data_IF_837043756623
#
_entry.id   IF_837043756623
#
_cell.length_a   1.000
_cell.length_b   1.000
_cell.length_c   1.000
_cell.angle_alpha   90.00
_cell.angle_beta   90.00
_cell.angle_gamma   90.00
#
_symmetry.space_group_name_H-M   'P 1'
#
loop_
_entity.id
_entity.type
_entity.pdbx_description
1 polymer ?
#
# COMPACT_ATOMS: atom_id res chain seq x y z
N UNK A 1 -6.79 9.42 -10.70
CA UNK A 1 -7.07 10.74 -12.01
C UNK A 1 -5.38 10.56 -12.31
N UNK A 2 -4.87 10.19 -13.54
CA UNK A 2 -3.49 10.90 -14.29
C UNK A 2 -2.42 9.82 -14.34
N UNK A 3 -2.59 9.14 -13.47
CA UNK A 3 -1.36 8.01 -13.58
C UNK A 3 -1.94 6.84 -14.58
N UNK A 4 -1.21 6.12 -15.07
CA UNK A 4 -1.27 4.76 -16.39
C UNK A 4 -1.29 3.91 -15.68
N UNK A 5 -1.73 2.69 -16.01
CA UNK A 5 -1.65 1.48 -15.64
C UNK A 5 -0.49 1.11 -15.30
N UNK A 6 0.43 0.58 -14.43
CA UNK A 6 1.62 0.51 -14.07
C UNK A 6 2.35 0.79 -13.21
N UNK A 7 2.37 2.41 -13.25
CA UNK A 7 3.39 3.32 -13.50
C UNK A 7 3.46 3.53 -11.94
N UNK A 8 2.50 3.05 -11.02
CA UNK A 8 2.39 3.11 -9.08
C UNK A 8 3.28 1.86 -8.89
N UNK A 9 4.29 2.17 -8.23
CA UNK A 9 5.75 1.39 -7.65
C UNK A 9 5.19 1.44 -5.97
N UNK A 10 4.94 0.38 -5.46
CA UNK A 10 4.77 0.01 -3.77
C UNK A 10 5.75 -1.06 -3.53
N UNK A 11 6.75 -0.83 -2.21
CA UNK A 11 7.19 -2.10 -1.76
C UNK A 11 6.55 -2.63 -0.44
N UNK A 12 7.03 -3.55 -0.36
CA UNK A 12 6.36 -4.27 0.78
C UNK A 12 5.83 -3.24 2.10
N UNK A 13 6.76 -3.27 2.91
CA UNK A 13 6.74 -2.06 3.75
C UNK A 13 5.51 -0.86 3.60
N UNK A 14 5.94 -0.06 2.42
CA UNK A 14 5.25 0.71 2.13
C UNK A 14 3.52 0.31 2.17
N UNK A 15 3.57 -0.70 1.72
CA UNK A 15 1.91 -1.33 1.39
C UNK A 15 1.65 -1.91 2.76
N UNK A 16 2.31 -2.24 3.48
CA UNK A 16 1.78 -2.67 4.86
C UNK A 16 1.51 -1.64 5.90
N UNK A 17 2.47 -0.46 5.63
CA UNK A 17 2.08 0.97 6.20
C UNK A 17 0.30 1.72 5.83
N UNK A 18 0.43 1.20 4.19
CA UNK A 18 -1.32 1.81 4.05
C UNK A 18 -2.11 0.94 4.50
N UNK A 19 -1.88 -0.38 5.13
CA UNK A 19 -2.95 -0.98 5.13
C UNK A 19 -3.01 -1.11 6.90
N UNK A 20 -2.04 -0.91 7.63
CA UNK A 20 -2.52 -0.19 8.52
C UNK A 20 -2.57 0.96 8.99
N UNK A 21 -3.28 1.75 8.00
CA UNK A 21 -3.60 3.36 7.71
C UNK A 21 -2.74 4.27 8.57
N UNK A 22 -1.58 3.99 8.79
CA UNK A 22 0.02 5.37 8.72
C UNK A 22 -0.33 5.89 7.79
N UNK A 23 -0.23 5.19 6.56
CA UNK A 23 0.19 5.95 5.13
C UNK A 23 -0.99 6.26 5.42
N UNK A 24 -1.31 7.66 4.82
CA UNK A 24 -3.43 8.01 4.50
C UNK A 24 -3.53 8.59 3.45
N UNK A 25 -2.36 9.25 2.39
CA UNK A 25 -2.74 9.95 0.82
C UNK A 25 -1.92 9.26 0.29
N UNK A 26 -2.11 9.59 -0.99
CA UNK A 26 -0.99 8.83 -2.38
C UNK A 26 0.16 9.82 -2.38
N UNK A 27 0.07 11.24 -1.85
CA UNK A 27 1.79 11.94 -2.21
C UNK A 27 2.35 11.79 -1.16
N UNK A 28 2.08 10.88 -0.45
CA UNK A 28 2.60 10.40 1.30
C UNK A 28 4.45 10.53 0.50
N UNK A 29 5.44 11.07 2.17
CA UNK A 29 6.89 10.37 1.38
C UNK A 29 6.99 9.34 0.96
N UNK A 30 7.09 8.32 1.73
CA UNK A 30 7.16 6.63 1.10
C UNK A 30 6.36 6.21 0.08
N UNK A 31 5.52 6.76 -0.68
CA UNK A 31 5.42 6.87 -1.87
C UNK A 31 5.73 7.02 -2.56
N UNK A 32 5.70 8.39 -2.41
CA UNK A 32 6.89 9.45 -3.62
C UNK A 32 8.40 8.89 -3.74
N UNK A 33 9.43 8.76 -2.89
CA UNK A 33 10.15 8.38 -2.73
C UNK A 33 10.44 6.77 -3.66
N UNK A 34 9.27 6.12 -3.92
CA UNK A 34 9.38 4.67 -4.57
C UNK A 34 9.30 5.34 -6.10
N UNK A 35 8.77 6.18 -5.82
CA UNK A 35 8.06 7.09 -7.67
C UNK A 35 8.64 7.87 -8.19
N UNK A 36 10.11 8.19 -8.30
CA UNK A 36 10.69 9.71 -8.67
C UNK A 36 10.15 9.97 -9.99
N UNK A 37 9.48 11.27 -10.25
CA UNK A 37 9.33 11.64 -11.55
C UNK A 37 7.57 11.57 -11.37
N UNK A 38 6.75 10.93 -10.79
CA UNK A 38 5.57 10.52 -10.73
C UNK A 38 4.91 11.79 -9.97
N UNK A 39 3.77 12.21 -10.73
CA UNK A 39 2.83 13.88 -9.93
C UNK A 39 1.74 12.68 -9.20
N UNK A 40 2.29 12.80 -8.06
CA UNK A 40 0.98 11.79 -7.18
C UNK A 40 -0.06 13.06 -6.44
N UNK A 41 -1.38 12.29 -6.54
CA UNK A 41 -1.96 13.38 -6.38
C UNK A 41 -2.33 13.65 -4.76
N UNK A 42 -2.79 14.65 -3.98
CA UNK A 42 -3.03 15.16 -2.40
C UNK A 42 -4.00 14.19 -2.56
N UNK A 43 -4.02 12.92 -2.71
CA UNK A 43 -5.69 12.16 -2.46
C UNK A 43 -6.22 11.33 -1.17
N UNK A 44 -7.07 11.44 -0.19
CA UNK A 44 -6.65 10.33 0.54
C UNK A 44 -6.81 8.63 0.12
N UNK A 45 -6.07 7.63 0.37
CA UNK A 45 -6.18 6.21 0.32
C UNK A 45 -7.44 5.86 1.41
N UNK A 46 -7.98 5.55 0.31
CA UNK A 46 -9.21 4.37 0.88
C UNK A 46 -8.35 2.94 0.75
N UNK A 47 -8.48 2.04 1.86
CA UNK A 47 -8.22 1.18 1.73
C UNK A 47 -9.53 -0.02 1.83
N UNK A 48 -9.26 -1.37 0.73
CA UNK A 48 -10.50 -2.04 0.36
C UNK A 48 -9.79 -3.58 0.76
N UNK A 49 -10.61 -4.64 1.85
CA UNK A 49 -10.43 -5.73 2.18
C UNK A 49 -11.27 -6.91 1.90
N UNK A 50 -11.29 -8.06 1.81
CA UNK A 50 -12.17 -8.76 1.98
C UNK A 50 -13.12 -8.83 2.80
N UNK A 51 -14.17 -9.27 3.03
CA UNK A 51 -15.08 -9.26 4.61
C UNK A 51 -15.24 -10.57 4.84
N UNK A 52 -15.05 -11.80 3.73
CA UNK A 52 -15.07 -13.20 3.85
C UNK A 52 -14.02 -14.31 4.19
N UNK A 53 -14.08 -15.08 4.25
CA UNK A 53 -13.25 -15.60 4.66
C UNK A 53 -12.33 -16.47 3.25
N UNK A 54 -11.16 -15.83 3.45
CA UNK A 54 -10.35 -15.56 1.62
C UNK A 54 -8.97 -16.46 1.73
N UNK A 55 -8.69 -17.10 0.66
CA UNK A 55 -7.11 -17.83 0.85
C UNK A 55 -6.74 -16.60 -0.26
N UNK A 56 -6.85 -15.43 -0.58
CA UNK A 56 -6.18 -14.14 -1.08
C UNK A 56 -5.57 -13.82 0.10
N UNK A 57 -7.33 -13.71 1.12
CA UNK A 57 -6.71 -12.71 2.45
C UNK A 57 -5.35 -13.08 3.56
N UNK A 58 -5.68 -14.92 2.89
CA UNK A 58 -4.32 -15.85 3.73
C UNK A 58 -3.36 -15.27 3.38
N UNK A 59 -2.53 -15.47 1.85
CA UNK A 59 -1.73 -14.93 0.51
C UNK A 59 -1.37 -13.69 0.98
N UNK A 60 -2.27 -12.75 1.32
CA UNK A 60 -1.99 -11.18 1.10
C UNK A 60 -1.24 -11.02 2.60
N UNK A 61 -2.05 -11.57 4.07
CA UNK A 61 -1.58 -11.13 5.05
C UNK A 61 -0.34 -12.27 5.40
N UNK A 62 0.07 -13.05 4.95
CA UNK A 62 1.36 -14.16 5.20
C UNK A 62 2.29 -12.80 4.33
N UNK A 63 2.40 -12.44 3.05
CA UNK A 63 3.24 -11.56 2.61
C UNK A 63 3.50 -10.32 3.29
N UNK A 64 2.53 -9.63 4.05
CA UNK A 64 2.74 -8.19 4.49
C UNK A 64 3.62 -8.84 5.62
N UNK A 65 3.16 -10.20 6.91
CA UNK A 65 3.80 -10.15 8.00
C UNK A 65 5.62 -10.58 7.75
N UNK A 66 6.03 -10.81 6.85
CA UNK A 66 7.20 -11.39 6.19
C UNK A 66 7.84 -9.93 5.97
N UNK A 67 7.18 -9.17 5.33
CA UNK A 67 7.62 -7.34 4.68
C UNK A 67 7.55 -6.24 5.89
N UNK A 68 6.70 -6.42 6.72
CA UNK A 68 6.49 -5.42 7.14
C UNK A 68 6.41 -5.90 8.91
N UNK A 69 7.35 -5.73 10.15
CA UNK A 69 6.95 -6.46 11.68
C UNK A 69 5.60 -5.65 12.15
N UNK A 70 5.50 -4.70 12.08
CA UNK A 70 4.42 -4.24 13.13
C UNK A 70 3.07 -4.68 12.26
N UNK A 71 3.13 -4.52 10.82
CA UNK A 71 1.79 -6.05 10.51
C UNK A 71 1.94 -7.66 11.06
N UNK A 72 3.60 -7.54 11.66
CA UNK A 72 3.19 -9.06 11.84
C UNK A 72 2.91 -9.23 13.66
N UNK A 73 3.00 -8.13 14.02
CA UNK A 73 3.08 -8.22 16.34
C UNK A 73 1.51 -7.82 15.81
#
# INVERSE_FOLDING_TARGET
PGLKSGELVLDGKTLGDIYLGKIKKWDDEAITKLNPGLKLPSQNIAVVRRADGSGTSFVFTSYLAKVNEEWKN
#
